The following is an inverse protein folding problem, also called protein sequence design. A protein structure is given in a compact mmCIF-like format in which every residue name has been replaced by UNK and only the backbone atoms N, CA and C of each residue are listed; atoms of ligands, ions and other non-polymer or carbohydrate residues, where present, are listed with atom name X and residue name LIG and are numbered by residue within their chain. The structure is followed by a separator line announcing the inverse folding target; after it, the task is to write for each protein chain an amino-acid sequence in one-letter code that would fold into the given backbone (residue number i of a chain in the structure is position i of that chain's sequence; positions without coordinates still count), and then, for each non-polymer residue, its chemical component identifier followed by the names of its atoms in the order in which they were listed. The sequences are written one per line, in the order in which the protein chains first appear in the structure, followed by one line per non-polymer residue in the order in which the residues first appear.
data_IF_487332825327
#
_entry.id   IF_487332825327
#
_cell.length_a   1.000
_cell.length_b   1.000
_cell.length_c   1.000
_cell.angle_alpha   90.00
_cell.angle_beta   90.00
_cell.angle_gamma   90.00
#
_symmetry.space_group_name_H-M   'P 1'
#
loop_
_entity.id
_entity.type
_entity.pdbx_description
1 polymer ?
#
# COMPACT_ATOMS: atom_id res chain seq x y z
N UNK A 1 -45.46 -10.39 18.90
CA UNK A 1 -45.12 -9.64 17.70
C UNK A 1 -43.38 -9.48 17.33
N UNK A 2 -43.53 -9.83 16.32
CA UNK A 2 -42.18 -10.32 15.24
C UNK A 2 -41.07 -9.30 14.93
N UNK A 3 -40.80 -8.51 15.66
CA UNK A 3 -39.99 -7.35 15.17
C UNK A 3 -38.24 -7.56 15.07
N UNK A 4 -38.21 -8.63 15.92
CA UNK A 4 -36.64 -9.12 16.30
C UNK A 4 -36.31 -10.00 14.87
N UNK A 5 -37.11 -10.83 13.93
CA UNK A 5 -36.93 -11.20 12.72
C UNK A 5 -36.80 -10.47 11.62
N UNK A 6 -37.75 -9.91 11.61
CA UNK A 6 -38.22 -8.57 10.51
C UNK A 6 -36.86 -7.87 10.50
N UNK A 7 -36.57 -7.23 11.63
CA UNK A 7 -34.88 -6.28 11.64
C UNK A 7 -33.82 -7.36 11.32
N UNK A 8 -33.81 -8.60 12.38
CA UNK A 8 -32.36 -9.17 11.48
C UNK A 8 -32.66 -9.67 10.12
N UNK A 9 -33.91 -9.92 9.35
CA UNK A 9 -33.62 -9.77 7.70
C UNK A 9 -33.50 -8.44 7.19
N UNK A 10 -34.04 -7.66 7.19
CA UNK A 10 -33.78 -6.59 6.90
C UNK A 10 -32.35 -5.70 6.85
N UNK A 11 -31.86 -6.09 8.41
CA UNK A 11 -30.07 -5.36 8.72
C UNK A 11 -29.20 -6.52 7.56
N UNK A 12 -30.02 -7.70 7.53
CA UNK A 12 -28.63 -9.03 7.05
C UNK A 12 -28.74 -8.71 5.34
N UNK A 13 -30.02 -8.23 5.11
CA UNK A 13 -30.09 -7.67 3.23
C UNK A 13 -29.56 -7.10 3.25
N UNK A 14 -29.50 -5.26 3.73
CA UNK A 14 -28.73 -4.59 3.29
C UNK A 14 -27.36 -4.64 3.68
N UNK A 15 -26.60 -5.39 5.20
CA UNK A 15 -25.51 -5.93 4.92
C UNK A 15 -24.72 -6.54 3.72
N UNK A 16 -25.70 -7.20 3.07
CA UNK A 16 -25.31 -8.26 1.65
C UNK A 16 -24.96 -7.15 0.92
N UNK A 17 -26.51 -6.48 0.25
CA UNK A 17 -26.21 -5.27 -0.55
C UNK A 17 -25.08 -4.57 -0.21
N UNK A 18 -24.35 -3.44 0.77
CA UNK A 18 -23.27 -3.45 0.93
C UNK A 18 -21.94 -3.83 0.81
N UNK A 19 -21.89 -5.11 0.87
CA UNK A 19 -21.18 -5.57 0.21
C UNK A 19 -20.75 -5.92 -1.11
N UNK A 20 -22.07 -6.25 -1.50
CA UNK A 20 -22.06 -6.56 -3.12
C UNK A 20 -21.79 -5.37 -4.24
N UNK A 21 -22.20 -4.23 -3.51
CA UNK A 21 -21.74 -2.75 -4.22
C UNK A 21 -20.40 -2.70 -3.69
N UNK A 22 -19.66 -2.47 -2.71
CA UNK A 22 -18.17 -2.74 -2.59
C UNK A 22 -17.71 -3.25 -3.18
N UNK A 23 -17.87 -4.82 -3.77
CA UNK A 23 -16.86 -5.45 -4.53
C UNK A 23 -17.15 -4.88 -6.15
N UNK A 24 -18.29 -4.52 -6.21
CA UNK A 24 -18.76 -4.08 -7.74
C UNK A 24 -17.77 -2.89 -8.04
N UNK A 25 -17.57 -1.76 -6.95
CA UNK A 25 -17.02 0.03 -6.80
C UNK A 25 -15.69 -0.95 -7.21
N UNK A 26 -15.15 -1.97 -6.25
CA UNK A 26 -13.83 -2.10 -6.31
C UNK A 26 -13.16 -2.48 -7.60
N UNK A 27 -14.37 -3.29 -8.24
CA UNK A 27 -13.86 -4.40 -10.08
C UNK A 27 -13.89 -3.08 -10.70
N UNK A 28 -14.81 -2.56 -10.64
CA UNK A 28 -14.69 -1.17 -11.70
C UNK A 28 -13.63 -0.26 -11.15
N UNK A 29 -13.25 -0.22 -10.53
CA UNK A 29 -12.13 0.97 -9.89
C UNK A 29 -10.74 0.05 -10.17
N UNK A 30 -10.64 -1.17 -9.89
CA UNK A 30 -9.82 -1.57 -10.74
C UNK A 30 -9.46 -1.67 -11.53
N UNK A 31 -10.46 -1.52 -12.50
CA UNK A 31 -10.75 -1.58 -14.63
C UNK A 31 -10.24 0.04 -14.94
N UNK A 32 -10.47 1.06 -14.09
CA UNK A 32 -10.50 2.16 -14.18
C UNK A 32 -9.23 2.91 -13.92
N UNK A 33 -8.90 2.14 -12.64
CA UNK A 33 -8.21 2.95 -11.41
C UNK A 33 -6.11 2.86 -12.26
N UNK A 34 -5.52 3.00 -11.09
CA UNK A 34 -4.00 2.61 -12.04
C UNK A 34 -3.68 1.04 -12.36
N UNK A 35 -2.83 1.11 -12.93
CA UNK A 35 -2.22 0.04 -13.63
C UNK A 35 -1.92 -1.34 -12.49
N UNK A 36 -2.25 -1.85 -11.72
CA UNK A 36 -2.09 -2.41 -10.79
C UNK A 36 -0.63 -3.14 -10.55
N UNK A 37 -0.80 -3.65 -11.84
CA UNK A 37 0.83 -4.13 -12.17
C UNK A 37 2.32 -3.35 -12.18
N UNK A 38 1.25 -1.97 -12.66
CA UNK A 38 3.10 -0.91 -12.55
C UNK A 38 3.21 -0.58 -10.93
N UNK A 39 1.86 -0.57 -9.89
CA UNK A 39 2.03 -0.24 -8.82
C UNK A 39 2.75 -1.47 -7.86
N UNK A 40 2.31 -2.82 -8.29
CA UNK A 40 2.58 -3.74 -7.56
C UNK A 40 3.68 -4.22 -7.63
N UNK A 41 4.65 -4.04 -8.46
CA UNK A 41 6.18 -3.89 -8.17
C UNK A 41 6.68 -3.75 -6.37
N UNK A 42 6.67 -4.28 -5.61
CA UNK A 42 7.39 -3.60 -4.51
C UNK A 42 8.94 -3.13 -4.63
N UNK A 43 8.84 -2.56 -3.79
CA UNK A 43 10.17 -2.33 -4.01
C UNK A 43 11.30 -2.71 -2.75
N UNK A 44 11.70 -4.02 -4.01
CA UNK A 44 12.88 -4.85 -3.71
C UNK A 44 14.05 -3.84 -3.70
N UNK A 45 14.24 -3.44 -4.07
CA UNK A 45 15.72 -2.90 -4.66
C UNK A 45 15.97 -1.95 -2.80
N UNK A 46 15.45 -1.72 -2.33
CA UNK A 46 15.03 -0.83 -0.96
C UNK A 46 15.45 -2.32 -0.08
N UNK A 47 15.21 -3.49 -0.23
CA UNK A 47 15.11 -4.78 0.26
C UNK A 47 16.39 -5.27 0.09
N UNK A 48 17.38 -5.42 -1.14
CA UNK A 48 18.34 -5.50 -1.60
C UNK A 48 19.31 -4.34 -1.26
N UNK A 49 19.35 -3.12 -1.34
CA UNK A 49 20.26 -2.21 -0.24
C UNK A 49 20.24 -2.24 1.00
N UNK A 50 18.67 -2.76 1.87
CA UNK A 50 18.98 -2.78 3.54
C UNK A 50 19.80 -4.21 3.63
N UNK A 51 19.74 -5.76 2.41
CA UNK A 51 20.09 -6.87 2.57
C UNK A 51 21.67 -6.49 2.35
N UNK A 52 22.14 -5.68 1.64
CA UNK A 52 23.57 -5.58 1.36
C UNK A 52 24.17 -4.59 2.48
N UNK A 53 23.69 -3.75 2.98
CA UNK A 53 23.75 -3.17 4.36
C UNK A 53 24.25 -3.82 5.57
N UNK A 54 23.16 -4.83 5.58
CA UNK A 54 23.15 -5.63 6.93
C UNK A 54 24.26 -7.00 6.65
N UNK A 55 24.50 -7.06 5.52
CA UNK A 55 25.69 -8.16 4.98
C UNK A 55 27.04 -7.49 4.90
N UNK A 56 27.24 -6.32 4.76
CA UNK A 56 28.62 -5.50 5.69
C UNK A 56 28.90 -4.63 7.08
N UNK A 57 28.06 -5.01 7.70
CA UNK A 57 27.46 -4.55 9.48
C UNK A 57 27.81 -5.52 9.98
N UNK A 58 29.71 -5.81 9.78
CA UNK A 58 30.40 -6.73 10.94
C UNK A 58 30.32 -7.08 12.01
N UNK A 59 29.43 -5.98 12.79
CA UNK A 59 29.34 -5.80 14.06
C UNK A 59 27.76 -6.51 14.64
N UNK A 60 27.21 -6.80 13.57
CA UNK A 60 25.49 -7.04 13.90
C UNK A 60 25.60 -8.82 14.02
N UNK A 61 25.11 -8.98 15.38
CA UNK A 61 24.56 -10.19 15.22
C UNK A 61 23.88 -10.91 14.90
N UNK A 62 23.48 -10.56 13.61
CA UNK A 62 22.38 -11.32 12.76
C UNK A 62 23.29 -13.01 12.41
N UNK A 63 22.39 -13.65 12.82
CA UNK A 63 23.25 -15.36 12.33
C UNK A 63 23.17 -14.93 10.43
N UNK A 64 24.15 -15.56 9.46
CA UNK A 64 23.99 -16.21 8.22
C UNK A 64 22.63 -16.45 8.22
N UNK A 65 21.85 -17.50 8.80
CA UNK A 65 20.60 -17.67 8.95
C UNK A 65 19.13 -16.90 9.04
N UNK A 66 19.05 -15.71 9.14
CA UNK A 66 18.61 -14.71 9.52
C UNK A 66 18.76 -13.68 7.64
N UNK A 67 20.28 -13.77 7.24
CA UNK A 67 19.97 -13.19 6.37
C UNK A 67 19.91 -14.24 5.14
N UNK A 68 19.81 -15.45 5.11
CA UNK A 68 19.32 -16.39 4.17
C UNK A 68 17.66 -16.75 3.93
N UNK A 69 16.82 -16.57 4.84
CA UNK A 69 15.75 -16.27 5.27
C UNK A 69 15.36 -15.54 4.85
N UNK A 70 15.87 -13.80 4.50
CA UNK A 70 15.51 -12.75 4.17
C UNK A 70 15.29 -12.95 2.88
N UNK A 71 16.53 -13.63 1.96
CA UNK A 71 16.61 -13.84 0.77
C UNK A 71 15.84 -14.51 0.59
N UNK A 72 15.31 -15.57 0.71
CA UNK A 72 14.49 -16.37 0.41
C UNK A 72 13.17 -15.55 0.20
N UNK A 73 12.56 -15.08 0.98
CA UNK A 73 11.44 -14.65 1.61
C UNK A 73 11.48 -13.14 0.02
N UNK A 74 12.32 -12.04 0.08
CA UNK A 74 12.74 -11.26 -0.96
C UNK A 74 12.14 -12.55 -2.12
N UNK A 75 13.37 -13.28 -2.53
CA UNK A 75 13.08 -14.24 -3.77
C UNK A 75 11.59 -14.41 -3.96
N UNK A 76 11.32 -15.14 -3.20
CA UNK A 76 9.35 -15.51 -3.17
C UNK A 76 8.64 -14.33 -3.35
N UNK A 77 8.95 -13.62 -2.70
CA UNK A 77 7.73 -11.99 -2.73
C UNK A 77 8.68 -11.78 -4.53
N UNK A 78 9.33 -11.73 -5.13
CA UNK A 78 9.86 -11.46 -6.54
C UNK A 78 8.81 -12.17 -7.33
N UNK A 79 8.78 -12.92 -7.45
CA UNK A 79 8.14 -14.18 -7.68
C UNK A 79 6.74 -14.41 -7.83
N UNK A 80 5.98 -13.91 -6.45
CA UNK A 80 4.26 -13.41 -6.09
C UNK A 80 4.27 -11.77 -7.57
N UNK A 81 4.86 -11.09 -7.51
CA UNK A 81 4.76 -10.00 -7.95
C UNK A 81 4.75 -10.03 -9.41
N UNK A 82 5.62 -10.93 -10.13
CA UNK A 82 6.00 -11.57 -11.66
C UNK A 82 4.64 -12.15 -11.92
N UNK A 83 3.96 -13.27 -10.80
CA UNK A 83 3.00 -14.21 -11.71
C UNK A 83 1.54 -12.97 -12.08
N UNK A 84 0.46 -13.62 -12.94
CA UNK A 84 -0.52 -12.69 -12.71
C UNK A 84 -1.62 -12.68 -11.54
N UNK A 85 -2.54 -12.06 -11.62
CA UNK A 85 -3.43 -12.05 -10.54
C UNK A 85 -4.22 -13.19 -10.79
N UNK A 86 -4.36 -14.08 -9.50
CA UNK A 86 -5.28 -15.09 -9.54
C UNK A 86 -4.66 -16.38 -8.55
N UNK A 87 -4.95 -17.31 -8.54
CA UNK A 87 -4.68 -18.20 -7.33
C UNK A 87 -2.91 -18.59 -7.00
N UNK A 88 -2.29 -18.80 -7.98
CA UNK A 88 -1.18 -18.81 -8.46
C UNK A 88 -0.18 -17.73 -7.51
N UNK A 89 -0.49 -16.37 -7.77
CA UNK A 89 0.17 -15.15 -7.39
C UNK A 89 0.09 -15.27 -5.67
N UNK A 90 -1.23 -15.45 -5.07
CA UNK A 90 -1.80 -15.85 -3.57
C UNK A 90 -1.19 -17.01 -3.20
N UNK A 91 -1.02 -18.40 -3.71
CA UNK A 91 0.05 -19.07 -3.15
C UNK A 91 1.49 -18.65 -2.77
N UNK A 92 2.00 -17.99 -3.75
CA UNK A 92 3.20 -17.62 -4.05
C UNK A 92 3.56 -16.24 -2.95
N UNK A 93 2.27 -15.35 -2.93
CA UNK A 93 2.60 -14.44 -1.66
C UNK A 93 2.51 -15.09 -0.22
N UNK A 94 1.52 -15.95 0.16
CA UNK A 94 1.42 -16.81 1.14
C UNK A 94 2.71 -17.68 1.71
N UNK A 95 3.60 -18.43 0.86
CA UNK A 95 4.58 -18.50 0.96
C UNK A 95 5.99 -17.78 1.18
N UNK A 96 6.03 -16.48 0.80
CA UNK A 96 6.86 -15.47 0.89
C UNK A 96 6.36 -15.08 2.31
N UNK A 97 5.20 -14.94 3.01
CA UNK A 97 4.65 -14.51 4.11
C UNK A 97 5.14 -15.31 5.25
N UNK A 98 4.64 -16.68 4.92
CA UNK A 98 5.54 -17.68 6.25
C UNK A 98 6.88 -17.84 6.22
N UNK A 99 7.74 -17.49 4.95
CA UNK A 99 9.23 -17.04 4.90
C UNK A 99 9.42 -16.17 6.10
N UNK A 100 8.85 -14.85 5.83
CA UNK A 100 9.12 -13.50 6.93
C UNK A 100 8.85 -13.82 8.29
N UNK A 101 7.53 -14.86 8.08
CA UNK A 101 7.55 -15.00 10.12
C UNK A 101 7.75 -15.43 10.12
N UNK A 102 8.92 -16.38 9.88
CA UNK A 102 9.92 -17.21 10.29
C UNK A 102 10.86 -16.45 11.21
N UNK A 103 11.08 -15.02 10.50
CA UNK A 103 12.35 -14.71 10.59
C UNK A 103 11.65 -13.73 12.62
N UNK A 104 10.67 -14.03 12.39
CA UNK A 104 10.28 -13.01 14.10
C UNK A 104 9.91 -11.50 14.08
N UNK A 105 10.14 -10.73 14.92
CA UNK A 105 9.69 -9.14 14.98
C UNK A 105 10.93 -8.46 14.24
N UNK A 106 12.02 -8.97 14.68
CA UNK A 106 13.50 -8.24 14.58
C UNK A 106 13.62 -7.90 13.23
N UNK A 107 14.14 -8.37 12.43
CA UNK A 107 13.66 -7.56 10.81
C UNK A 107 12.43 -6.77 10.51
N UNK A 108 11.35 -6.51 11.67
CA UNK A 108 10.41 -5.51 10.91
C UNK A 108 10.96 -4.56 11.87
N UNK A 109 11.97 -3.86 11.90
CA UNK A 109 12.48 -2.50 12.23
C UNK A 109 12.62 -1.95 11.05
N UNK A 110 13.00 -1.69 9.89
CA UNK A 110 12.74 -1.17 8.81
C UNK A 110 12.06 -0.83 8.07
N UNK A 111 11.57 -0.18 7.46
CA UNK A 111 10.65 0.28 6.37
C UNK A 111 10.16 -0.36 5.40
N UNK A 112 11.39 -0.93 4.89
CA UNK A 112 11.08 -2.05 4.18
C UNK A 112 11.01 -3.56 4.27
N UNK A 113 11.18 -3.58 5.34
CA UNK A 113 10.84 -5.47 5.61
C UNK A 113 9.13 -5.16 6.22
N UNK A 114 8.82 -3.83 6.91
CA UNK A 114 7.45 -3.41 7.25
C UNK A 114 6.68 -3.26 6.48
N UNK A 115 7.14 -2.85 5.30
CA UNK A 115 5.86 -2.24 3.88
C UNK A 115 5.96 -4.09 3.43
N UNK A 116 7.19 -4.70 3.36
CA UNK A 116 7.00 -5.83 2.38
C UNK A 116 5.50 -7.11 3.03
N UNK A 117 5.47 -7.12 4.31
CA UNK A 117 4.08 -7.75 4.75
C UNK A 117 3.01 -7.12 4.51
N UNK A 118 2.95 -6.09 4.28
CA UNK A 118 1.43 -5.68 3.53
C UNK A 118 1.69 -5.38 2.24
N UNK A 119 2.35 -5.53 1.86
CA UNK A 119 2.43 -5.67 0.23
C UNK A 119 1.80 -6.90 -0.09
N UNK A 120 2.77 -8.17 0.38
CA UNK A 120 2.46 -9.55 0.64
C UNK A 120 0.56 -9.95 0.52
N UNK A 121 0.45 -8.97 1.78
CA UNK A 121 -0.97 -9.26 2.04
C UNK A 121 -2.12 -8.71 1.26
N UNK A 122 -1.44 -7.19 0.74
CA UNK A 122 -2.45 -6.95 -0.50
C UNK A 122 -2.36 -7.34 -1.62
N UNK A 123 -1.44 -8.19 -2.20
CA UNK A 123 -1.28 -9.34 -3.10
C UNK A 123 -2.40 -10.58 -2.95
N UNK A 124 -2.69 -10.37 -1.88
CA UNK A 124 -3.87 -11.74 -1.55
C UNK A 124 -5.44 -11.35 -1.35
N UNK A 125 -5.36 -10.13 -1.63
CA UNK A 125 -7.01 -9.38 -1.97
C UNK A 125 -7.65 -9.93 -3.11
N UNK A 126 -8.45 -10.85 -3.04
CA UNK A 126 -9.55 -10.74 -3.94
C UNK A 126 -10.73 -10.00 -3.52
N UNK A 127 -11.84 -10.54 -4.59
CA UNK A 127 -13.36 -9.85 -4.56
C UNK A 127 -13.65 -10.68 -3.30
N UNK A 128 -13.31 -11.78 -2.79
CA UNK A 128 -14.06 -12.30 -1.69
C UNK A 128 -13.52 -11.85 -0.60
N UNK A 129 -11.99 -12.19 -0.19
CA UNK A 129 -11.46 -11.82 0.87
C UNK A 129 -11.66 -9.84 1.22
N UNK A 130 -12.08 -9.04 0.31
CA UNK A 130 -11.79 -7.97 0.28
C UNK A 130 -11.91 -7.16 1.96
N UNK A 131 -13.03 -7.54 3.12
CA UNK A 131 -13.41 -6.89 3.74
C UNK A 131 -11.90 -7.28 4.82
N UNK A 132 -11.96 -8.81 4.58
CA UNK A 132 -11.00 -9.10 6.06
C UNK A 132 -9.44 -8.88 5.14
N UNK A 133 -9.11 -8.96 4.25
CA UNK A 133 -8.11 -8.70 3.40
C UNK A 133 -7.26 -6.89 3.57
N UNK A 134 -8.39 -6.36 3.46
CA UNK A 134 -8.50 -5.00 3.81
C UNK A 134 -8.17 -4.72 4.93
N UNK A 135 -8.26 -4.85 6.28
CA UNK A 135 -8.59 -4.93 8.08
C UNK A 135 -7.20 -5.24 8.19
N UNK A 136 -6.63 -6.55 7.97
CA UNK A 136 -5.45 -7.36 7.74
C UNK A 136 -4.77 -6.52 7.65
N UNK A 137 -4.02 -5.64 5.76
CA UNK A 137 -3.02 -4.91 5.49
C UNK A 137 -3.44 -3.59 6.12
N UNK A 138 -4.61 -2.69 6.23
CA UNK A 138 -4.42 -1.78 7.21
C UNK A 138 -4.22 -1.35 8.61
N UNK A 139 -4.38 -2.58 9.28
CA UNK A 139 -3.51 -2.82 10.61
C UNK A 139 -1.95 -2.79 10.55
N UNK A 140 -1.37 -3.56 9.36
CA UNK A 140 -0.15 -3.93 9.24
C UNK A 140 0.19 -2.36 8.72
N UNK A 141 -0.33 -1.53 8.05
CA UNK A 141 0.33 -0.22 7.75
C UNK A 141 0.07 0.66 8.45
N UNK A 142 -0.53 1.02 9.27
CA UNK A 142 -0.90 1.75 10.56
C UNK A 142 0.52 1.96 11.71
N UNK A 143 0.91 0.04 11.82
CA UNK A 143 1.63 -0.40 12.65
C UNK A 143 3.25 0.12 12.22
N UNK A 144 3.33 0.03 10.85
CA UNK A 144 4.80 0.26 9.81
C UNK A 144 4.61 1.90 10.07
N UNK A 145 3.48 2.65 9.48
CA UNK A 145 3.94 3.91 9.48
C UNK A 145 4.26 4.85 10.98
N UNK A 146 3.49 4.29 12.13
CA UNK A 146 3.01 4.51 13.22
C UNK A 146 5.50 4.44 13.76
N UNK A 147 5.68 3.88 12.95
CA UNK A 147 7.31 3.68 13.01
C UNK A 147 8.46 4.57 12.10
N UNK A 148 7.67 4.17 11.37
CA UNK A 148 8.41 5.38 9.45
C UNK A 148 7.37 5.83 8.94
N UNK A 149 6.84 7.23 9.67
CA UNK A 149 5.52 7.88 8.96
C UNK A 149 6.08 8.34 7.42
N UNK A 150 7.02 8.63 7.51
CA UNK A 150 7.58 9.29 6.17
C UNK A 150 9.01 8.09 4.89
N UNK A 151 7.99 6.83 5.44
CA UNK A 151 9.03 6.01 4.23
C UNK A 151 8.03 6.22 2.96
N UNK A 152 8.97 6.13 2.04
CA UNK A 152 8.08 6.31 0.55
C UNK A 152 7.44 5.01 0.53
N UNK A 153 8.49 3.85 0.32
CA UNK A 153 7.22 2.70 0.39
C UNK A 153 6.53 2.13 1.09
N UNK A 154 6.28 2.92 1.88
CA UNK A 154 5.66 2.76 2.92
C UNK A 154 3.95 3.02 2.23
N UNK A 155 4.02 4.39 1.66
CA UNK A 155 2.84 4.90 0.72
C UNK A 155 2.92 4.53 -0.62
N UNK A 156 3.89 3.73 -1.38
CA UNK A 156 3.59 2.95 -2.37
C UNK A 156 2.62 1.72 -2.16
N UNK A 157 3.09 1.53 -0.63
CA UNK A 157 1.97 0.39 -0.33
C UNK A 157 0.49 0.53 -0.29
N UNK A 158 0.58 1.78 0.40
CA UNK A 158 -0.85 2.22 0.77
C UNK A 158 -1.68 2.80 -0.77
N UNK A 159 -0.77 3.37 -1.42
CA UNK A 159 -1.41 3.23 -3.16
C UNK A 159 -1.68 2.41 -3.68
N UNK A 160 -1.09 0.94 -3.14
CA UNK A 160 -1.80 -0.36 -4.09
C UNK A 160 -2.52 -0.81 -3.36
N UNK A 161 -3.03 -0.60 -2.28
CA UNK A 161 -4.12 -0.96 -1.30
C UNK A 161 -5.08 -0.12 -1.87
N UNK A 162 -5.18 0.93 -1.86
CA UNK A 162 -5.86 2.12 -2.50
C UNK A 162 -6.59 1.71 -4.28
N UNK A 163 -5.07 1.29 -4.79
CA UNK A 163 -5.74 0.70 -5.90
C UNK A 163 -6.75 -0.31 -6.10
N UNK A 164 -6.28 -1.51 -5.45
CA UNK A 164 -6.87 -2.69 -5.53
C UNK A 164 -8.67 -2.45 -4.90
N UNK A 165 -8.33 -1.54 -3.87
CA UNK A 165 -10.26 -1.58 -3.70
C UNK A 165 -10.73 -0.51 -4.34
N UNK A 166 -9.93 -0.01 -5.52
CA UNK A 166 -11.30 0.67 -6.40
C UNK A 166 -11.11 2.26 -6.11
N UNK A 167 -10.23 2.68 -4.88
CA UNK A 167 -10.16 3.95 -5.11
C UNK A 167 -9.37 4.75 -5.60
N UNK A 168 -9.14 5.49 -7.20
CA UNK A 168 -8.41 6.04 -8.11
C UNK A 168 -7.83 7.14 -6.74
N UNK A 169 -8.23 7.91 -6.62
CA UNK A 169 -8.21 9.22 -5.42
C UNK A 169 -7.07 8.93 -4.78
N UNK A 170 -7.61 8.39 -3.63
CA UNK A 170 -6.55 7.33 -2.67
C UNK A 170 -5.40 6.69 -3.12
N UNK A 171 -5.39 6.37 -4.30
CA UNK A 171 -4.02 5.92 -4.77
C UNK A 171 -2.75 7.03 -5.30
N UNK A 172 -3.81 8.07 -6.19
CA UNK A 172 -3.17 9.41 -6.33
C UNK A 172 -2.12 10.08 -5.09
N UNK A 173 -3.11 10.28 -3.81
CA UNK A 173 -3.09 11.20 -3.05
C UNK A 173 -1.46 10.60 -2.27
N UNK A 174 -2.04 9.13 -2.28
CA UNK A 174 -0.45 8.37 -1.92
C UNK A 174 0.45 8.17 -2.45
N UNK A 175 0.53 7.89 -3.75
CA UNK A 175 1.61 8.24 -4.66
C UNK A 175 2.34 9.64 -4.74
N UNK A 176 1.88 10.53 -4.50
CA UNK A 176 2.06 12.00 -4.10
C UNK A 176 2.59 11.96 -3.07
N UNK A 177 2.41 11.46 -1.84
CA UNK A 177 2.93 11.40 -0.42
C UNK A 177 4.23 10.38 -0.87
N UNK A 178 4.11 9.41 -1.50
CA UNK A 178 5.25 8.53 -1.30
C UNK A 178 6.18 9.22 -2.37
N UNK A 179 5.95 9.87 -3.57
CA UNK A 179 6.71 11.21 -4.46
C UNK A 179 7.47 12.10 -3.60
N UNK A 180 6.76 12.61 -2.51
CA UNK A 180 6.96 13.91 -1.97
C UNK A 180 8.07 13.43 -0.68
N UNK A 181 7.68 12.16 0.02
CA UNK A 181 8.69 11.63 0.96
C UNK A 181 10.21 10.90 0.35
N UNK A 182 10.19 10.35 -0.95
CA UNK A 182 11.07 9.81 -1.95
C UNK A 182 11.80 11.28 -2.27
N UNK A 183 11.33 12.64 -2.18
CA UNK A 183 12.52 14.10 -2.50
C UNK A 183 12.57 13.31 -3.76
N UNK A 184 14.49 13.73 -4.24
CA UNK A 184 14.58 13.35 -5.63
C UNK A 184 15.36 11.83 -5.55
N UNK A 185 14.65 11.10 -5.12
CA UNK A 185 15.21 9.47 -5.35
C UNK A 185 15.08 9.67 -6.04
N UNK A 186 15.40 8.93 -7.48
CA UNK A 186 15.19 8.36 -9.13
C UNK A 186 14.46 7.43 -9.20
N UNK A 187 14.85 6.33 -8.46
CA UNK A 187 14.18 5.28 -8.17
C UNK A 187 12.70 5.17 -7.65
N UNK A 188 12.28 5.82 -6.93
CA UNK A 188 10.77 6.16 -6.75
C UNK A 188 10.44 7.35 -7.27
N UNK A 189 10.72 8.18 -8.01
CA UNK A 189 10.65 9.10 -8.65
C UNK A 189 10.10 8.97 -9.90
N UNK A 190 11.00 8.18 -10.56
CA UNK A 190 10.63 7.47 -12.77
C UNK A 190 9.48 6.54 -11.98
N UNK A 191 9.15 5.07 -11.35
CA UNK A 191 8.54 4.41 -12.16
C UNK A 191 6.63 4.98 -11.23
N UNK A 192 6.82 6.17 -10.64
CA UNK A 192 5.92 6.94 -10.41
C UNK A 192 5.18 7.68 -11.25
N UNK A 193 6.22 8.60 -11.79
CA UNK A 193 5.89 9.48 -12.86
C UNK A 193 5.97 9.27 -14.01
N UNK A 194 6.77 7.73 -14.05
CA UNK A 194 6.58 6.82 -15.93
C UNK A 194 4.98 6.31 -15.68
N UNK A 195 4.15 6.28 -14.76
CA UNK A 195 2.87 5.46 -14.62
C UNK A 195 1.88 6.05 -15.67
N UNK A 196 1.71 5.38 -16.18
CA UNK A 196 0.19 5.71 -17.65
C UNK A 196 -0.94 6.25 -16.43
N UNK A 197 -1.20 5.83 -15.67
CA UNK A 197 -2.48 5.89 -14.59
C UNK A 197 -2.20 7.44 -14.08
N UNK A 198 -0.62 8.47 -13.51
CA UNK A 198 -0.34 9.42 -13.18
C UNK A 198 -0.34 10.64 -14.57
N UNK A 199 0.17 9.94 -15.48
CA UNK A 199 -0.24 10.57 -17.39
C UNK A 199 -2.03 10.91 -17.68
N UNK A 200 -2.39 10.06 -17.05
CA UNK A 200 -4.22 10.43 -17.12
C UNK A 200 -4.65 10.63 -16.25
N UNK A 201 -4.38 11.13 -15.09
CA UNK A 201 -4.78 11.99 -13.37
C UNK A 201 -3.92 13.09 -13.87
N UNK A 202 -2.71 13.47 -14.32
CA UNK A 202 -2.21 14.84 -14.48
C UNK A 202 -3.19 15.80 -15.00
N UNK A 203 -3.76 15.96 -15.53
CA UNK A 203 -4.36 17.24 -15.69
C UNK A 203 -5.46 17.91 -14.72
N UNK A 204 -6.19 17.02 -14.23
CA UNK A 204 -6.95 16.39 -12.99
C UNK A 204 -6.51 17.31 -11.30
N UNK A 205 -5.27 17.05 -11.56
CA UNK A 205 -4.15 17.07 -10.63
C UNK A 205 -3.64 18.76 -10.72
N UNK A 206 -3.36 18.95 -11.86
CA UNK A 206 -2.89 20.51 -12.65
C UNK A 206 -3.85 21.24 -12.35
N UNK A 207 -5.26 20.43 -12.88
CA UNK A 207 -6.22 21.65 -12.45
C UNK A 207 -6.71 21.80 -10.92
N UNK A 208 -6.45 20.68 -10.07
CA UNK A 208 -6.64 20.91 -8.83
C UNK A 208 -5.85 21.80 -8.19
N UNK A 209 -4.28 21.69 -8.07
CA UNK A 209 -3.37 22.43 -7.84
C UNK A 209 -3.39 24.05 -8.39
N UNK A 210 -4.04 24.38 -9.28
CA UNK A 210 -3.95 25.88 -10.23
C UNK A 210 -5.00 26.20 -9.08
N UNK A 211 -6.34 25.39 -8.73
CA UNK A 211 -7.56 25.60 -8.35
C UNK A 211 -7.15 26.54 -6.38
N UNK A 212 -6.11 25.49 -6.04
CA UNK A 212 -5.08 25.91 -4.67
C UNK A 212 -4.88 27.23 -4.40
N UNK A 213 -3.69 27.66 -6.09
CA UNK A 213 -2.83 28.63 -5.67
C UNK A 213 -3.61 29.48 -6.05
N UNK A 214 -4.57 29.72 -7.02
CA UNK A 214 -5.64 30.54 -7.38
C UNK A 214 -6.62 31.32 -6.13
N UNK A 215 -6.28 30.03 -5.33
CA UNK A 215 -7.17 30.48 -3.94
C UNK A 215 -6.49 31.65 -2.92
N UNK A 216 -6.55 33.28 -3.12
CA UNK A 216 -5.90 34.07 -2.60
C UNK A 216 -5.90 33.51 -1.06
N UNK A 217 -4.54 33.59 -0.13
CA UNK A 217 -4.08 33.45 1.62
C UNK A 217 -5.48 34.60 1.84
N UNK A 218 -6.32 33.65 1.96
CA UNK A 218 -7.72 34.68 2.59
C UNK A 218 -8.10 34.37 4.27
N UNK A 219 -6.38 34.52 5.06
CA UNK A 219 -6.19 34.24 6.08
C UNK A 219 -4.54 35.12 6.21
N UNK A 220 -4.47 35.89 5.83
CA UNK A 220 -3.49 37.12 6.06
C UNK A 220 -4.02 37.10 7.76
N UNK A 221 -3.21 36.22 8.74
CA UNK A 221 -3.67 36.36 10.27
C UNK A 221 -3.89 38.01 10.39
N UNK A 222 -4.83 37.94 11.17
CA UNK A 222 -5.73 38.95 11.94
C UNK A 222 -4.92 39.18 12.81
N UNK A 223 -3.97 40.16 12.97
CA UNK A 223 -3.25 40.10 14.11
C UNK A 223 -3.24 40.87 15.80
N UNK A 224 -3.20 39.62 16.22
CA UNK A 224 -4.02 39.40 17.44
C UNK A 224 -3.54 40.50 19.12
N UNK A 225 -2.88 41.51 17.99
CA UNK A 225 -1.95 42.26 18.98
C UNK A 225 -2.82 43.88 19.10
N UNK A 226 -3.29 44.04 18.16
CA UNK A 226 -4.22 45.46 18.53
C UNK A 226 -5.14 45.07 19.24
N UNK A 227 -4.68 45.76 20.77
CA UNK A 227 -5.45 45.99 21.70
C UNK A 227 -4.53 46.64 22.62
#
# INVERSE_FOLDING_TARGET
MELVPALATVGGSYACYLLVWRRVRAAIGRRRGPDLPALSAYDHLALERELEALAHDATAPESGESLAVRFVAMSEARHADSLPPGPTRHAAAAAALASLRRLGDAPMRTPAWSGLEAHLETLRISLWSLEMGEVVVRRLLRRALGRHPEAPCLHLVRAHLAATLGDPSGAADHLARALYYAGSDPFYAKPIVASPYLARVRPALDAQARALLAKPESGALADPTSN
#
